data_IF_501968777012
#
_entry.id   IF_501968777012
#
_cell.length_a   1.000
_cell.length_b   1.000
_cell.length_c   1.000
_cell.angle_alpha   90.00
_cell.angle_beta   90.00
_cell.angle_gamma   90.00
#
_symmetry.space_group_name_H-M   'P 1'
#
loop_
_entity.id
_entity.type
_entity.pdbx_description
1 polymer ?
#
# COMPACT_ATOMS: atom_id res chain seq x y z
N UNK A 1 18.22 32.71 -13.31
CA UNK A 1 18.99 31.27 -14.13
C UNK A 1 19.45 30.23 -13.04
N UNK A 2 18.88 30.50 -11.54
CA UNK A 2 19.10 29.80 -10.13
C UNK A 2 17.73 28.39 -9.63
N UNK A 3 16.80 28.61 -10.31
CA UNK A 3 15.58 27.91 -10.29
C UNK A 3 15.32 26.89 -11.27
N UNK A 4 15.46 26.97 -12.44
CA UNK A 4 15.46 25.78 -13.46
C UNK A 4 16.31 24.51 -13.76
N UNK A 5 17.54 25.18 -12.64
CA UNK A 5 18.70 23.93 -12.41
C UNK A 5 18.40 23.42 -11.14
N UNK A 6 17.63 24.07 -10.20
CA UNK A 6 16.71 23.26 -8.75
C UNK A 6 15.59 22.25 -9.41
N UNK A 7 14.62 22.36 -10.06
CA UNK A 7 13.85 21.66 -10.36
C UNK A 7 14.26 20.56 -11.50
N UNK A 8 15.24 20.92 -12.31
CA UNK A 8 15.59 19.86 -13.19
C UNK A 8 16.72 18.77 -12.02
N UNK A 9 17.08 19.29 -11.46
CA UNK A 9 17.85 18.39 -10.32
C UNK A 9 17.33 17.66 -9.68
N UNK A 10 15.90 17.92 -8.87
CA UNK A 10 14.80 17.13 -8.17
C UNK A 10 13.92 16.37 -8.54
N UNK A 11 13.88 16.16 -10.08
CA UNK A 11 13.46 15.46 -10.93
C UNK A 11 14.27 14.38 -11.15
N UNK A 12 15.86 14.63 -11.34
CA UNK A 12 16.39 13.73 -11.95
C UNK A 12 16.49 12.90 -10.38
N UNK A 13 16.58 12.90 -9.11
CA UNK A 13 16.96 12.29 -7.62
C UNK A 13 15.58 11.52 -7.90
N UNK A 14 14.84 12.03 -7.86
CA UNK A 14 13.34 11.38 -7.54
C UNK A 14 12.94 10.04 -8.94
N UNK A 15 13.59 10.31 -9.96
CA UNK A 15 13.31 9.22 -11.10
C UNK A 15 14.71 7.76 -10.52
N UNK A 16 16.22 8.04 -10.22
CA UNK A 16 16.32 7.50 -9.70
C UNK A 16 16.38 6.86 -8.17
N UNK A 17 15.31 7.11 -7.10
CA UNK A 17 15.05 6.52 -6.16
C UNK A 17 13.80 5.57 -6.99
N UNK A 18 13.01 6.14 -7.55
CA UNK A 18 11.90 5.43 -7.90
C UNK A 18 12.57 3.82 -8.67
N UNK A 19 13.70 3.98 -9.23
CA UNK A 19 14.43 2.99 -10.29
C UNK A 19 15.11 2.08 -9.19
N UNK A 20 15.51 2.47 -8.04
CA UNK A 20 16.10 1.98 -6.99
C UNK A 20 14.97 1.02 -6.00
N UNK A 21 14.02 1.30 -5.66
CA UNK A 21 13.06 0.89 -5.08
C UNK A 21 12.12 -0.20 -6.16
N UNK A 22 12.12 0.18 -7.41
CA UNK A 22 11.69 -0.90 -8.18
C UNK A 22 12.24 -2.08 -8.23
N UNK A 23 13.61 -1.99 -7.85
CA UNK A 23 14.57 -2.85 -8.26
C UNK A 23 14.32 -3.75 -6.55
N UNK A 24 14.67 -3.18 -5.71
CA UNK A 24 14.25 -3.73 -4.07
C UNK A 24 12.43 -4.61 -4.52
N UNK A 25 11.69 -3.86 -5.16
CA UNK A 25 10.61 -4.55 -5.16
C UNK A 25 11.12 -5.86 -5.96
N UNK A 26 11.27 -5.96 -6.89
CA UNK A 26 11.78 -7.09 -7.55
C UNK A 26 12.11 -8.20 -7.20
N UNK A 27 13.99 -7.79 -6.27
CA UNK A 27 14.52 -8.33 -5.95
C UNK A 27 13.39 -9.46 -4.69
N UNK A 28 12.95 -8.35 -3.85
CA UNK A 28 11.85 -9.08 -3.03
C UNK A 28 11.11 -9.93 -3.79
N UNK A 29 10.39 -9.81 -4.76
CA UNK A 29 9.67 -10.70 -5.08
C UNK A 29 10.24 -12.17 -6.02
N UNK A 30 11.76 -11.88 -6.66
CA UNK A 30 12.09 -12.78 -7.22
C UNK A 30 12.77 -14.19 -5.63
N UNK A 31 13.35 -13.50 -4.26
CA UNK A 31 13.59 -14.55 -3.27
C UNK A 31 12.01 -15.06 -2.57
N UNK A 32 10.72 -14.29 -3.09
CA UNK A 32 9.60 -14.40 -2.22
C UNK A 32 9.28 -14.33 -1.16
N UNK A 33 10.04 -13.11 -0.52
CA UNK A 33 10.13 -12.43 0.17
C UNK A 33 8.75 -11.54 0.36
N UNK A 34 8.73 -11.13 -0.96
CA UNK A 34 7.21 -9.91 -1.18
C UNK A 34 6.18 -10.84 -0.64
N UNK A 35 5.99 -12.11 -1.03
CA UNK A 35 4.44 -13.10 -1.47
C UNK A 35 4.15 -12.61 0.84
N UNK A 36 5.52 -13.38 1.17
CA UNK A 36 5.57 -14.02 2.66
C UNK A 36 5.20 -12.76 3.44
N UNK A 37 5.81 -11.14 3.15
CA UNK A 37 5.36 -9.88 3.35
C UNK A 37 4.01 -9.74 3.87
N UNK A 38 3.46 -9.79 2.33
CA UNK A 38 1.90 -9.28 2.01
C UNK A 38 0.77 -10.73 3.01
N UNK A 39 1.12 -11.63 3.07
CA UNK A 39 0.46 -12.85 4.20
C UNK A 39 0.71 -12.50 5.24
N UNK A 40 1.71 -11.59 5.96
CA UNK A 40 2.09 -11.33 7.01
C UNK A 40 1.14 -9.83 7.37
N UNK A 41 1.38 -9.30 6.66
CA UNK A 41 0.16 -7.90 6.97
C UNK A 41 -0.55 -8.64 6.44
N UNK A 42 -1.76 -9.11 5.80
CA UNK A 42 -2.47 -9.84 5.96
C UNK A 42 -3.23 -10.34 6.69
N UNK A 43 -2.02 -10.90 7.85
CA UNK A 43 -2.93 -12.30 9.03
C UNK A 43 -2.32 -10.65 10.22
N UNK A 44 -1.60 -9.96 9.76
CA UNK A 44 -1.79 -9.22 11.19
C UNK A 44 -2.98 -7.63 10.96
N UNK A 45 -3.40 -7.55 10.23
CA UNK A 45 -4.59 -6.36 10.18
C UNK A 45 -5.95 -7.76 10.43
N UNK A 46 -6.16 -8.87 9.57
CA UNK A 46 -7.11 -9.37 10.20
C UNK A 46 -7.15 -10.16 11.59
N UNK A 47 -5.82 -10.54 12.11
CA UNK A 47 -6.18 -11.26 13.18
C UNK A 47 -6.26 -10.17 14.49
N UNK A 48 -5.49 -8.73 14.32
CA UNK A 48 -4.75 -8.01 15.24
C UNK A 48 -6.03 -7.01 15.52
N UNK A 49 -6.41 -6.42 14.24
CA UNK A 49 -7.28 -5.45 13.79
C UNK A 49 -8.93 -5.84 13.39
N UNK A 50 -9.20 -6.75 13.42
CA UNK A 50 -10.30 -7.16 13.19
C UNK A 50 -11.40 -6.15 12.62
N UNK A 51 -11.37 -4.80 13.66
CA UNK A 51 -12.37 -4.09 12.97
C UNK A 51 -12.10 -3.20 12.00
N UNK A 52 -10.55 -3.50 10.90
CA UNK A 52 -10.45 -2.59 9.96
C UNK A 52 -11.38 -3.57 8.74
N UNK A 53 -11.49 -4.96 9.02
CA UNK A 53 -12.50 -5.68 7.66
C UNK A 53 -13.70 -5.39 7.90
N UNK A 54 -13.93 -4.75 9.65
CA UNK A 54 -15.92 -4.38 9.30
C UNK A 54 -15.76 -3.10 9.07
N UNK A 55 -14.80 -2.29 9.46
CA UNK A 55 -15.07 -0.82 8.97
C UNK A 55 -15.25 -1.10 7.05
N UNK A 56 -13.97 -1.43 6.14
CA UNK A 56 -14.04 -1.27 4.99
C UNK A 56 -15.37 -2.20 4.31
N UNK A 57 -16.14 -2.35 5.16
CA UNK A 57 -17.27 -3.60 4.53
C UNK A 57 -18.40 -2.50 5.10
N UNK A 58 -18.38 -2.18 5.88
CA UNK A 58 -19.45 -0.77 6.15
C UNK A 58 -19.27 0.00 5.32
N UNK A 59 -18.28 0.64 4.70
CA UNK A 59 -17.99 1.69 4.07
C UNK A 59 -18.42 0.96 2.61
N UNK A 60 -18.30 -0.08 2.14
CA UNK A 60 -19.01 -1.12 0.77
C UNK A 60 -20.45 -0.19 0.91
N UNK A 61 -21.18 -0.91 1.99
CA UNK A 61 -22.74 -1.05 2.29
C UNK A 61 -23.01 -0.07 2.13
N UNK A 62 -21.93 1.50 2.73
CA UNK A 62 -22.92 3.48 3.14
C UNK A 62 -22.67 3.55 1.36
N UNK A 63 -21.34 3.59 0.23
CA UNK A 63 -21.37 3.61 -0.33
C UNK A 63 -22.50 2.74 -1.85
N UNK A 64 -22.62 1.87 -1.45
CA UNK A 64 -24.32 0.81 -2.41
C UNK A 64 -25.45 2.01 -1.86
N UNK A 65 -25.36 2.34 -0.59
CA UNK A 65 -26.89 2.37 0.08
C UNK A 65 -27.04 4.12 -0.34
N UNK A 66 -25.60 4.77 -0.99
CA UNK A 66 -25.77 6.27 -1.11
C UNK A 66 -26.21 6.88 -2.27
N UNK A 67 -26.07 5.53 -3.28
CA UNK A 67 -26.40 6.15 -4.99
C UNK A 67 -27.75 5.61 -4.82
N UNK A 68 -28.64 6.57 -5.68
CA UNK A 68 -30.05 6.84 -5.73
C UNK A 68 -30.25 5.33 -6.95
N UNK A 69 -29.78 4.65 -7.65
CA UNK A 69 -29.95 3.20 -7.92
C UNK A 69 -29.70 1.89 -7.66
N UNK A 70 -28.94 2.33 -6.27
CA UNK A 70 -28.03 1.18 -5.09
C UNK A 70 -27.50 0.33 -6.04
N UNK A 71 -27.14 -0.96 -5.74
CA UNK A 71 -26.65 -2.06 -6.37
C UNK A 71 -26.40 -1.94 -8.29
N UNK A 72 -27.69 -1.75 -8.69
CA UNK A 72 -27.43 -1.52 -10.16
C UNK A 72 -26.75 -0.44 -10.66
N UNK A 73 -26.29 0.47 -10.66
CA UNK A 73 -25.58 1.56 -11.20
C UNK A 73 -24.12 1.88 -10.23
N UNK A 74 -23.71 0.78 -9.52
CA UNK A 74 -21.80 0.99 -8.94
C UNK A 74 -21.41 0.24 -9.73
N UNK A 75 -20.56 0.05 -10.15
CA UNK A 75 -19.25 -0.62 -10.76
C UNK A 75 -18.51 -0.49 -9.53
N UNK A 76 -16.91 -2.23 -9.91
CA UNK A 76 -16.23 -2.62 -9.11
C UNK A 76 -15.44 -1.48 -9.01
N UNK A 77 -14.83 -0.48 -9.98
CA UNK A 77 -13.91 -0.11 -9.97
C UNK A 77 -14.24 1.30 -9.25
N UNK A 78 -15.79 2.01 -9.09
CA UNK A 78 -15.99 3.25 -8.17
C UNK A 78 -15.69 2.96 -6.49
N UNK A 79 -16.08 1.94 -6.53
CA UNK A 79 -16.29 0.93 -5.51
C UNK A 79 -14.64 0.87 -4.99
N UNK A 80 -13.93 0.66 -5.67
CA UNK A 80 -12.28 -0.14 -5.12
C UNK A 80 -11.81 1.32 -5.28
N UNK A 81 -12.03 2.44 -6.02
CA UNK A 81 -11.07 3.85 -5.43
C UNK A 81 -11.31 4.24 -3.95
N UNK A 82 -12.54 4.31 -3.25
CA UNK A 82 -13.08 4.95 -2.35
C UNK A 82 -12.37 3.59 -1.40
N UNK A 83 -12.87 2.36 -1.79
CA UNK A 83 -12.23 1.48 -0.49
C UNK A 83 -10.85 1.34 -0.62
N UNK A 84 -9.70 1.51 -1.53
CA UNK A 84 -8.74 1.77 -1.52
C UNK A 84 -7.48 3.38 -0.38
N UNK A 85 -8.24 4.02 -0.93
CA UNK A 85 -8.32 4.99 -0.09
C UNK A 85 -8.34 4.96 1.53
N UNK A 86 -9.72 4.72 1.81
CA UNK A 86 -10.19 4.52 3.07
C UNK A 86 -9.62 3.18 4.24
N UNK A 87 -9.08 2.12 2.82
CA UNK A 87 -8.54 0.69 3.58
C UNK A 87 -7.08 1.12 4.15
N UNK A 88 -6.25 2.34 2.96
CA UNK A 88 -4.96 2.50 3.59
C UNK A 88 -4.79 3.29 4.65
N UNK A 89 -6.11 4.50 4.68
CA UNK A 89 -5.63 5.20 5.62
C UNK A 89 -6.87 4.40 7.55
N UNK A 90 -7.11 3.26 6.73
CA UNK A 90 -7.29 2.62 8.45
C UNK A 90 -6.60 1.73 8.80
N UNK A 91 -5.40 1.58 7.78
CA UNK A 91 -4.60 0.49 8.58
C UNK A 91 -3.49 1.30 10.30
N UNK A 92 -3.64 0.84 10.60
CA UNK A 92 -3.09 0.96 12.24
C UNK A 92 -1.48 1.35 12.19
N UNK A 93 -0.77 2.05 12.99
CA UNK A 93 0.51 3.12 12.93
C UNK A 93 1.23 1.94 12.81
N UNK A 94 0.86 1.34 14.30
CA UNK A 94 1.79 0.38 14.80
C UNK A 94 2.18 -1.21 13.88
N UNK A 95 0.95 -1.24 13.08
CA UNK A 95 1.24 -2.01 11.76
C UNK A 95 1.97 -1.96 10.19
N UNK A 96 2.01 -0.46 10.35
CA UNK A 96 3.13 0.48 9.60
C UNK A 96 4.44 0.03 9.46
N UNK A 97 4.73 0.59 11.16
CA UNK A 97 6.21 0.56 11.73
C UNK A 97 6.33 -1.21 12.07
N UNK A 98 5.57 -2.09 12.08
CA UNK A 98 6.13 -2.99 12.06
C UNK A 98 6.51 -3.83 11.09
N UNK A 99 5.64 -3.52 9.60
CA UNK A 99 6.11 -3.97 8.20
C UNK A 99 6.67 -3.05 7.70
N UNK A 100 7.59 -2.21 7.99
CA UNK A 100 8.35 -1.25 8.12
C UNK A 100 9.69 -2.01 8.23
N UNK A 101 9.51 -2.45 9.43
CA UNK A 101 10.74 -3.04 10.14
C UNK A 101 11.15 -4.42 9.33
N UNK A 102 10.30 -5.31 9.29
CA UNK A 102 10.24 -6.54 8.28
C UNK A 102 10.73 -6.07 6.90
N UNK A 103 10.40 -4.83 6.43
CA UNK A 103 10.45 -4.62 5.06
C UNK A 103 12.35 -4.64 5.19
N UNK A 104 12.81 -4.10 5.76
CA UNK A 104 14.12 -3.24 5.74
C UNK A 104 14.77 -4.15 6.55
N UNK A 105 14.33 -5.49 7.37
CA UNK A 105 15.22 -6.95 7.31
C UNK A 105 15.36 -7.26 6.45
N UNK A 106 14.15 -7.56 6.02
CA UNK A 106 14.03 -8.57 4.47
C UNK A 106 15.21 -7.88 3.20
N UNK A 107 15.07 -6.22 3.33
CA UNK A 107 15.82 -5.59 2.02
C UNK A 107 17.66 -5.87 2.44
N UNK A 108 17.70 -6.27 3.81
CA UNK A 108 19.40 -5.97 4.10
C UNK A 108 19.77 -7.32 4.36
N UNK A 109 18.87 -8.60 4.04
CA UNK A 109 19.62 -9.72 4.30
C UNK A 109 19.52 -10.12 2.81
N UNK A 110 19.49 -9.30 2.02
CA UNK A 110 19.59 -9.67 0.66
C UNK A 110 20.49 -9.11 -0.01
N UNK A 111 21.15 -7.79 0.78
CA UNK A 111 22.59 -7.27 0.63
C UNK A 111 23.83 -8.28 1.05
N UNK A 112 23.23 -8.74 1.85
CA UNK A 112 24.76 -9.73 2.50
C UNK A 112 24.61 -11.04 1.90
N UNK A 113 23.75 -11.88 0.54
CA UNK A 113 24.10 -12.61 -0.20
C UNK A 113 24.32 -12.35 -1.75
#
# INVERSE_FOLDING_TARGET
MTEQKQETKKGKAAKEERKEASKIVHRLQESGDFQRLQEQLLCKILYDHPEWWDKMRQQVRESVQSKEAGVLDITLDELSHDLVKAGKDAVPEEIREAMMAQIQEAVASQSHR
#
